data_IF_456280234667
#
_entry.id   IF_456280234667
#
_cell.length_a   1.000
_cell.length_b   1.000
_cell.length_c   1.000
_cell.angle_alpha   90.00
_cell.angle_beta   90.00
_cell.angle_gamma   90.00
#
_symmetry.space_group_name_H-M   'P 1'
#
loop_
_entity.id
_entity.type
_entity.pdbx_description
1 polymer ?
#
# COMPACT_ATOMS: atom_id res chain seq x y z
N UNK A 1 -4.20 -23.56 -2.81
CA UNK A 1 -4.41 -23.16 -1.95
C UNK A 1 -3.50 -23.40 -0.66
N UNK A 2 -3.45 -21.67 0.03
CA UNK A 2 -2.51 -21.43 0.88
C UNK A 2 -3.22 -21.60 2.48
N UNK A 3 -2.60 -21.57 3.62
CA UNK A 3 -3.17 -20.75 4.92
C UNK A 3 -2.17 -19.36 5.15
N UNK A 4 -2.93 -18.39 5.78
CA UNK A 4 -2.72 -17.03 6.04
C UNK A 4 -3.00 -16.27 6.96
N UNK A 5 -1.94 -16.25 8.04
CA UNK A 5 -1.98 -15.40 8.98
C UNK A 5 -1.99 -14.07 9.31
N UNK A 6 -3.49 -13.93 9.32
CA UNK A 6 -3.52 -12.29 9.35
C UNK A 6 -4.14 -11.26 10.16
N UNK A 7 -3.27 -10.22 10.62
CA UNK A 7 -3.64 -9.38 11.50
C UNK A 7 -4.76 -8.44 11.73
N UNK A 8 -5.94 -8.01 12.60
CA UNK A 8 -6.80 -7.34 12.56
C UNK A 8 -6.85 -6.04 11.37
N UNK A 9 -5.73 -5.70 10.91
CA UNK A 9 -5.77 -4.59 9.94
C UNK A 9 -5.91 -5.32 8.61
N UNK A 10 -5.76 -6.65 8.19
CA UNK A 10 -5.50 -7.39 7.09
C UNK A 10 -4.31 -7.47 6.51
N UNK A 11 -3.19 -7.42 7.19
CA UNK A 11 -1.86 -7.74 6.72
C UNK A 11 -1.66 -9.43 7.12
N UNK A 12 -1.04 -10.06 5.95
CA UNK A 12 -0.29 -11.32 5.81
C UNK A 12 0.67 -10.99 6.58
N UNK A 13 0.91 -12.05 7.64
CA UNK A 13 2.13 -12.23 8.73
C UNK A 13 2.82 -13.61 8.66
N UNK A 14 2.28 -14.65 7.82
CA UNK A 14 2.46 -15.47 7.82
C UNK A 14 1.95 -16.40 6.61
N UNK A 15 2.21 -17.62 6.02
CA UNK A 15 2.10 -18.18 4.65
C UNK A 15 2.61 -19.87 4.75
N UNK A 16 1.29 -20.84 5.00
CA UNK A 16 1.98 -21.96 5.29
C UNK A 16 0.98 -22.95 4.02
N UNK A 17 1.06 -23.94 3.89
CA UNK A 17 0.35 -25.28 3.24
C UNK A 17 -0.58 -25.73 4.31
N UNK A 18 -1.60 -25.97 3.86
CA UNK A 18 -3.14 -26.40 4.67
C UNK A 18 -2.60 -27.46 5.92
N UNK A 19 -2.88 -27.35 6.79
CA UNK A 19 -2.04 -28.44 7.92
C UNK A 19 -1.10 -28.20 8.64
N UNK A 20 -0.12 -27.07 8.22
CA UNK A 20 1.51 -26.60 8.84
C UNK A 20 0.88 -25.56 9.67
N UNK A 21 -0.57 -24.71 9.71
CA UNK A 21 -0.68 -23.88 10.78
C UNK A 21 -0.35 -24.38 12.27
N UNK A 22 0.33 -23.67 12.76
CA UNK A 22 -0.11 -23.57 14.55
C UNK A 22 -1.21 -23.02 15.44
N UNK A 23 -1.66 -23.52 16.24
CA UNK A 23 -2.69 -23.39 16.97
C UNK A 23 -2.65 -22.34 17.75
N UNK A 24 -3.61 -21.31 17.39
CA UNK A 24 -3.22 -19.68 17.94
C UNK A 24 -4.89 -19.71 18.90
N UNK A 25 -4.58 -18.30 19.60
CA UNK A 25 -5.97 -17.75 20.31
C UNK A 25 -7.04 -17.60 19.64
N UNK A 26 -8.24 -18.03 19.48
CA UNK A 26 -9.45 -17.78 18.55
C UNK A 26 -10.41 -17.30 19.34
N UNK A 27 -9.74 -16.43 20.21
CA UNK A 27 -10.91 -15.69 21.29
C UNK A 27 -11.42 -14.57 20.01
N UNK A 28 -12.90 -13.82 21.14
CA UNK A 28 -13.27 -12.55 20.82
C UNK A 28 -12.35 -11.56 20.55
N UNK A 29 -11.34 -10.95 20.96
CA UNK A 29 -10.49 -10.44 20.91
C UNK A 29 -8.71 -10.71 20.07
N UNK A 30 -8.82 -11.49 19.90
CA UNK A 30 -7.90 -12.30 18.84
C UNK A 30 -7.78 -11.23 17.66
N UNK A 31 -6.10 -11.16 17.70
CA UNK A 31 -5.07 -10.08 16.93
C UNK A 31 -5.19 -10.30 15.70
N UNK A 32 -4.70 -12.09 15.74
CA UNK A 32 -4.79 -12.72 14.57
C UNK A 32 -5.61 -13.96 14.23
N UNK A 33 -6.25 -14.07 13.18
CA UNK A 33 -6.38 -15.35 12.63
C UNK A 33 -5.60 -16.31 11.51
N UNK A 34 -5.97 -17.31 11.23
CA UNK A 34 -5.68 -18.18 10.12
C UNK A 34 -6.88 -18.23 9.22
N UNK A 35 -6.67 -17.85 7.88
CA UNK A 35 -7.58 -17.84 6.63
C UNK A 35 -7.20 -18.32 5.57
N UNK A 36 -7.93 -19.79 4.89
CA UNK A 36 -7.82 -19.81 3.66
C UNK A 36 -8.07 -19.04 2.66
N UNK A 37 -7.13 -19.41 1.76
CA UNK A 37 -7.03 -18.46 0.69
C UNK A 37 -6.60 -19.41 -0.72
N UNK A 38 -7.57 -19.41 -1.42
CA UNK A 38 -7.49 -19.97 -2.97
C UNK A 38 -6.75 -19.31 -4.01
N UNK A 39 -5.52 -19.09 -3.73
CA UNK A 39 -3.93 -18.72 -4.33
C UNK A 39 -2.62 -18.80 -4.08
N UNK A 40 -2.08 -19.88 -4.60
CA UNK A 40 -0.78 -19.98 -4.69
C UNK A 40 0.43 -19.30 -4.39
N UNK A 41 -0.16 -18.11 -5.22
CA UNK A 41 1.03 -17.07 -5.19
C UNK A 41 1.28 -15.77 -4.59
N UNK A 42 0.09 -16.17 -3.31
CA UNK A 42 0.05 -14.91 -2.35
C UNK A 42 1.24 -14.75 -1.42
N UNK A 43 1.69 -13.54 -1.40
CA UNK A 43 3.40 -12.97 -0.60
C UNK A 43 2.31 -12.09 0.51
N UNK A 44 3.52 -12.05 1.34
CA UNK A 44 3.63 -11.60 2.81
C UNK A 44 2.99 -9.61 2.47
N UNK A 45 3.48 -9.30 0.95
CA UNK A 45 3.11 -8.10 0.29
C UNK A 45 1.46 -7.41 0.54
N UNK A 46 0.54 -8.92 0.56
CA UNK A 46 -0.32 -8.87 0.00
C UNK A 46 -1.10 -7.82 1.30
N UNK A 47 -2.55 -7.51 0.98
CA UNK A 47 -3.72 -6.84 1.96
C UNK A 47 -4.59 -7.25 1.99
N UNK A 48 -5.59 -7.75 2.92
CA UNK A 48 -7.12 -8.01 2.82
C UNK A 48 -7.80 -7.11 3.03
N UNK A 49 -8.00 -6.30 2.12
CA UNK A 49 -9.30 -5.14 2.19
C UNK A 49 -10.13 -4.96 1.86
N UNK A 50 -11.26 -4.11 2.33
CA UNK A 50 -13.17 -4.43 1.95
C UNK A 50 -12.88 -3.40 0.80
N UNK A 51 -14.04 -4.35 -0.21
CA UNK A 51 -14.23 -4.04 -1.49
C UNK A 51 -15.67 -3.71 -1.02
N UNK A 52 -16.18 -2.03 -1.27
CA UNK A 52 -17.68 -2.16 -0.92
C UNK A 52 -18.73 -2.18 -2.35
N UNK A 53 -18.12 -2.72 -3.57
CA UNK A 53 -18.54 -3.15 -4.79
C UNK A 53 -18.88 -4.93 -4.71
N UNK A 54 -17.94 -5.39 -3.75
CA UNK A 54 -18.55 -6.54 -3.84
C UNK A 54 -18.74 -7.00 -2.36
N UNK A 55 -19.07 -6.14 -2.04
CA UNK A 55 -19.51 -6.26 -0.03
C UNK A 55 -18.50 -7.35 0.22
N UNK A 56 -17.68 -7.60 0.39
CA UNK A 56 -16.43 -8.21 1.00
C UNK A 56 -15.32 -8.23 1.20
N UNK A 57 -14.35 -8.59 2.03
CA UNK A 57 -12.88 -8.70 1.95
C UNK A 57 -12.33 -9.33 0.65
N UNK A 58 -11.45 -8.52 -0.11
CA UNK A 58 -10.48 -9.20 -1.20
C UNK A 58 -8.98 -8.96 -0.95
N UNK A 59 -8.12 -9.88 -1.40
CA UNK A 59 -6.99 -9.88 -1.74
C UNK A 59 -6.61 -8.60 -2.53
N UNK A 60 -5.44 -7.62 -1.90
CA UNK A 60 -4.95 -6.87 -2.93
C UNK A 60 -3.50 -7.32 -3.22
N UNK A 61 -3.21 -7.87 -4.70
CA UNK A 61 -1.72 -7.84 -4.84
C UNK A 61 -1.14 -6.70 -4.54
N UNK A 62 0.23 -6.79 -4.13
CA UNK A 62 1.06 -5.27 -3.85
C UNK A 62 2.79 -6.39 -4.75
N UNK A 63 3.62 -5.35 -4.66
CA UNK A 63 4.80 -5.40 -5.20
C UNK A 63 5.59 -5.31 -4.04
N UNK A 64 4.66 -4.61 -2.58
CA UNK A 64 5.84 -4.09 -1.37
C UNK A 64 5.46 -3.19 -0.36
N UNK A 65 6.00 -2.69 0.49
CA UNK A 65 5.47 -1.47 0.93
C UNK A 65 5.09 -0.43 0.07
N UNK A 66 2.89 0.24 0.34
CA UNK A 66 2.95 1.52 -0.34
C UNK A 66 3.81 2.48 -0.06
N UNK A 67 4.75 3.05 -1.12
CA UNK A 67 5.56 4.35 -1.17
C UNK A 67 4.62 5.15 -1.45
N UNK A 68 3.76 6.14 -0.50
CA UNK A 68 3.38 7.62 -1.04
C UNK A 68 4.04 8.15 -2.23
N UNK A 69 3.67 8.46 -3.52
CA UNK A 69 4.15 8.82 -4.49
C UNK A 69 4.34 10.09 -4.64
N UNK A 70 3.89 10.98 -3.91
CA UNK A 70 4.46 12.13 -3.12
C UNK A 70 5.09 12.74 -2.65
N UNK A 71 5.75 11.72 -1.36
CA UNK A 71 6.99 11.28 -0.66
C UNK A 71 7.94 10.60 -1.52
N UNK A 72 7.85 9.83 -2.91
CA UNK A 72 9.13 9.31 -3.55
C UNK A 72 9.39 10.78 -4.77
N UNK A 73 8.97 11.24 -5.14
CA UNK A 73 8.84 12.43 -5.56
C UNK A 73 9.59 13.60 -5.08
N UNK A 74 8.82 13.63 -3.52
CA UNK A 74 9.91 14.64 -2.94
C UNK A 74 11.17 14.29 -2.74
N UNK A 75 11.36 12.86 -1.97
CA UNK A 75 12.71 12.32 -2.27
C UNK A 75 13.46 12.46 -3.31
N UNK A 76 13.03 11.83 -4.29
CA UNK A 76 13.78 11.69 -5.42
C UNK A 76 13.96 13.08 -6.19
N UNK A 77 13.62 14.20 -6.15
CA UNK A 77 13.95 15.87 -6.37
C UNK A 77 15.26 16.08 -5.78
N UNK A 78 15.26 15.79 -4.42
CA UNK A 78 16.35 15.96 -3.92
C UNK A 78 16.27 17.39 -2.88
N UNK A 79 17.22 18.06 -2.26
CA UNK A 79 17.23 19.27 -1.56
C UNK A 79 17.16 20.75 -2.61
N UNK A 80 16.45 21.95 -2.25
CA UNK A 80 15.77 22.86 -3.18
C UNK A 80 17.49 23.56 -3.89
N UNK A 81 18.22 23.49 -2.62
CA UNK A 81 19.46 23.82 -2.63
C UNK A 81 20.33 23.22 -3.95
N UNK A 82 20.16 21.97 -4.12
CA UNK A 82 21.04 21.08 -5.24
C UNK A 82 20.14 21.21 -6.50
N UNK A 83 19.00 21.36 -6.54
CA UNK A 83 18.53 21.84 -7.71
C UNK A 83 18.57 23.02 -8.08
N UNK A 84 18.49 24.24 -7.12
CA UNK A 84 18.89 25.44 -7.69
C UNK A 84 20.57 25.91 -8.67
N UNK A 85 21.49 25.00 -7.74
CA UNK A 85 22.53 24.87 -8.39
C UNK A 85 23.08 24.26 -9.37
N UNK A 86 22.23 23.30 -9.64
CA UNK A 86 21.68 22.47 -10.51
C UNK A 86 21.38 23.19 -12.14
N UNK A 87 20.45 24.17 -12.10
CA UNK A 87 19.89 24.94 -12.30
C UNK A 87 20.73 25.74 -13.25
N UNK A 88 21.12 26.83 -11.81
CA UNK A 88 22.87 27.80 -11.68
C UNK A 88 23.56 27.56 -12.42
N UNK A 89 24.32 26.00 -12.80
CA UNK A 89 25.28 25.84 -13.77
C UNK A 89 24.90 25.51 -14.97
N UNK A 90 23.55 25.26 -15.33
CA UNK A 90 23.28 25.11 -16.94
C UNK A 90 23.29 26.18 -17.40
N UNK A 91 22.69 27.31 -16.61
CA UNK A 91 22.64 29.00 -16.90
C UNK A 91 24.00 29.47 -17.45
N UNK A 92 24.92 29.27 -16.42
CA UNK A 92 26.12 29.80 -16.07
C UNK A 92 27.15 29.01 -17.49
N UNK A 93 26.47 27.80 -17.74
CA UNK A 93 27.32 27.07 -19.40
C UNK A 93 26.74 27.81 -20.76
N UNK A 94 25.66 28.66 -20.08
CA UNK A 94 25.20 28.95 -21.29
C UNK A 94 24.17 27.73 -22.07
N UNK A 95 23.70 27.31 -21.37
CA UNK A 95 22.64 26.31 -21.84
C UNK A 95 21.32 26.53 -22.13
N UNK A 96 20.33 26.06 -22.78
CA UNK A 96 18.96 26.17 -23.16
C UNK A 96 18.66 25.40 -21.81
N UNK A 97 17.14 25.19 -21.25
CA UNK A 97 17.35 24.96 -19.87
C UNK A 97 16.05 23.73 -20.39
N UNK A 98 15.96 23.12 -22.21
CA UNK A 98 15.39 21.90 -22.19
C UNK A 98 16.50 21.17 -23.49
N UNK A 99 17.66 21.98 -23.02
CA UNK A 99 18.75 21.07 -23.65
C UNK A 99 19.41 19.59 -23.37
N UNK A 100 18.91 18.68 -24.12
CA UNK A 100 19.36 17.71 -23.64
C UNK A 100 20.59 17.02 -23.29
N UNK A 101 21.53 18.09 -22.88
CA UNK A 101 22.64 17.83 -22.11
C UNK A 101 22.71 19.10 -20.53
N UNK A 102 21.16 19.32 -20.51
CA UNK A 102 21.22 20.39 -19.38
C UNK A 102 20.49 19.56 -18.16
N UNK A 103 21.72 19.80 -16.53
CA UNK A 103 21.77 18.66 -16.19
C UNK A 103 20.19 18.95 -15.06
N UNK A 104 19.51 20.18 -14.92
CA UNK A 104 18.73 20.38 -14.13
C UNK A 104 17.21 19.66 -14.87
N UNK A 105 17.32 20.04 -15.92
CA UNK A 105 16.33 19.54 -17.10
C UNK A 105 15.89 17.79 -17.20
N UNK A 106 17.32 16.98 -17.33
CA UNK A 106 17.62 15.85 -17.63
C UNK A 106 16.79 15.26 -16.10
N UNK A 107 17.22 15.79 -15.06
CA UNK A 107 17.46 15.37 -13.80
C UNK A 107 16.06 15.35 -13.32
N UNK A 108 15.18 16.32 -13.82
CA UNK A 108 13.68 16.69 -13.29
C UNK A 108 13.10 15.89 -14.37
N UNK A 109 13.18 15.45 -15.33
CA UNK A 109 12.67 14.70 -16.81
C UNK A 109 12.92 13.26 -16.46
N UNK A 110 14.23 12.56 -15.69
CA UNK A 110 13.95 11.18 -15.09
C UNK A 110 12.98 11.53 -14.09
N UNK A 111 12.80 11.96 -13.12
CA UNK A 111 11.84 11.99 -12.05
C UNK A 111 10.48 11.74 -12.39
N UNK A 112 10.10 12.54 -13.17
CA UNK A 112 8.61 12.17 -13.90
C UNK A 112 8.79 11.45 -14.85
N UNK A 113 9.75 10.57 -15.30
CA UNK A 113 9.25 9.34 -15.94
C UNK A 113 9.27 8.12 -14.84
N UNK A 114 10.29 8.08 -14.21
CA UNK A 114 10.17 7.02 -13.07
C UNK A 114 9.65 7.32 -11.89
N UNK A 115 9.18 7.56 -11.57
CA UNK A 115 7.81 8.20 -10.42
C UNK A 115 6.52 8.87 -10.78
N UNK A 116 5.93 7.79 -10.27
CA UNK A 116 4.04 8.35 -10.38
C UNK A 116 4.02 9.40 -10.19
N UNK A 117 2.87 10.48 -10.71
CA UNK A 117 2.53 11.68 -10.24
C UNK A 117 1.46 10.78 -9.52
N UNK A 118 1.42 11.94 -7.87
CA UNK A 118 1.04 12.27 -6.96
C UNK A 118 -0.52 12.55 -7.65
N UNK A 119 -1.48 12.13 -7.00
CA UNK A 119 -3.06 12.12 -7.29
C UNK A 119 -2.83 13.29 -5.61
N UNK A 120 -4.20 14.29 -6.49
CA UNK A 120 -3.88 15.38 -5.21
C UNK A 120 -4.77 14.41 -4.07
N UNK A 121 -4.12 14.86 -2.96
CA UNK A 121 -3.92 14.49 -1.67
C UNK A 121 -5.86 14.35 -1.55
N UNK A 122 -6.16 13.23 -1.02
CA UNK A 122 -7.51 13.28 -0.21
C UNK A 122 -7.03 12.15 0.57
N UNK A 123 -5.54 11.86 1.05
CA UNK A 123 -4.91 11.47 2.11
C UNK A 123 -5.64 11.52 3.38
N UNK A 124 -6.56 10.85 4.06
CA UNK A 124 -7.29 10.96 5.38
C UNK A 124 -6.47 11.90 6.57
N UNK A 125 -6.62 12.45 6.96
CA UNK A 125 -5.71 13.60 7.46
C UNK A 125 -6.12 13.21 9.40
N UNK A 126 -7.18 12.85 9.34
CA UNK A 126 -7.79 12.19 10.81
C UNK A 126 -8.59 10.70 10.92
N UNK A 127 -8.04 9.85 12.00
CA UNK A 127 -8.92 8.89 12.52
C UNK A 127 -10.40 8.61 11.61
N UNK A 128 -11.25 9.11 11.84
CA UNK A 128 -12.18 9.57 11.11
C UNK A 128 -12.57 9.32 9.30
N UNK A 129 -11.60 10.10 8.78
CA UNK A 129 -11.15 10.19 7.59
C UNK A 129 -10.79 8.77 6.90
N UNK A 130 -10.24 8.03 7.72
CA UNK A 130 -9.39 6.74 7.79
C UNK A 130 -10.49 6.36 7.50
N UNK A 131 -11.76 6.10 8.43
CA UNK A 131 -12.09 4.77 8.36
C UNK A 131 -13.62 4.81 7.33
N UNK A 132 -13.54 6.33 7.38
CA UNK A 132 -14.96 6.54 6.32
C UNK A 132 -14.25 6.21 4.56
N UNK A 133 -13.14 6.55 4.31
CA UNK A 133 -11.76 6.14 3.25
C UNK A 133 -11.61 4.64 3.07
N UNK A 134 -11.68 3.86 4.39
CA UNK A 134 -11.71 2.51 4.83
C UNK A 134 -13.28 1.62 4.32
N UNK A 135 -13.87 2.42 4.33
CA UNK A 135 -15.44 2.17 4.22
C UNK A 135 -16.21 2.42 3.17
N UNK A 136 -15.45 3.19 2.16
CA UNK A 136 -16.30 3.66 1.09
C UNK A 136 -15.64 3.78 -0.29
N UNK A 137 -13.94 3.50 -0.14
CA UNK A 137 -13.15 3.71 -1.21
C UNK A 137 -12.43 2.23 -1.79
N UNK A 138 -12.75 2.37 -3.48
CA UNK A 138 -12.36 0.58 -3.83
C UNK A 138 -10.51 0.35 -3.14
N UNK A 139 -10.33 -0.66 -2.34
CA UNK A 139 -9.11 -0.73 -2.48
C UNK A 139 -8.28 -1.19 -4.06
N UNK A 140 -6.61 -0.97 -4.10
CA UNK A 140 -6.00 -1.34 -5.26
C UNK A 140 -4.57 -1.03 -4.80
N UNK A 141 -3.85 -1.59 -5.24
CA UNK A 141 -2.38 -1.85 -5.41
C UNK A 141 -1.40 -0.41 -5.77
N UNK A 142 -2.13 0.64 -6.22
CA UNK A 142 -2.09 1.95 -6.09
C UNK A 142 -1.92 2.44 -5.20
N UNK A 143 -2.83 1.87 -4.30
CA UNK A 143 -3.75 3.36 -2.72
C UNK A 143 -3.22 2.61 -1.78
N UNK A 144 -3.36 3.23 -0.94
CA UNK A 144 -2.85 3.59 0.32
C UNK A 144 -3.57 1.97 1.07
N UNK A 145 -3.08 1.07 1.70
CA UNK A 145 -3.82 0.09 1.95
C UNK A 145 -4.74 0.46 2.68
N UNK A 146 -6.11 -0.08 2.93
CA UNK A 146 -7.23 0.18 3.85
C UNK A 146 -7.04 -0.21 5.37
N UNK A 147 -7.36 0.17 6.04
CA UNK A 147 -7.33 -0.25 7.36
C UNK A 147 -8.60 -1.37 7.94
N UNK A 148 -8.61 -2.40 8.66
CA UNK A 148 -9.47 -2.78 9.80
C UNK A 148 -9.25 -2.72 11.26
N UNK A 149 -10.43 -2.76 11.66
CA UNK A 149 -10.16 -2.48 13.45
C UNK A 149 -10.64 -3.49 14.28
N UNK A 150 -10.34 -3.23 15.46
CA UNK A 150 -10.66 -4.53 16.37
C UNK A 150 -12.34 -4.96 16.41
N UNK A 151 -12.94 -3.82 16.37
CA UNK A 151 -14.64 -4.00 16.74
C UNK A 151 -14.52 -4.60 15.08
N UNK A 152 -14.30 -4.35 13.71
CA UNK A 152 -14.80 -5.04 12.76
C UNK A 152 -13.43 -5.70 11.76
N UNK A 153 -12.48 -6.61 12.35
CA UNK A 153 -11.70 -7.14 11.81
C UNK A 153 -11.39 -7.75 10.31
N UNK A 154 -10.82 -7.57 9.60
CA UNK A 154 -10.34 -7.94 8.26
C UNK A 154 -11.37 -9.45 8.12
N UNK A 155 -10.54 -10.72 9.25
CA UNK A 155 -11.65 -11.60 8.21
C UNK A 155 -12.81 -11.95 8.48
N UNK A 156 -13.26 -11.06 9.46
CA UNK A 156 -15.14 -11.65 9.97
C UNK A 156 -16.11 -11.11 8.62
N UNK A 157 -15.08 -10.62 7.67
CA UNK A 157 -15.61 -10.51 6.27
C UNK A 157 -15.19 -10.56 4.96
N UNK A 158 -14.92 -11.62 5.66
CA UNK A 158 -13.40 -12.80 4.52
C UNK A 158 -14.18 -14.02 4.30
N UNK A 159 -14.57 -14.49 3.20
CA UNK A 159 -14.95 -15.79 3.05
C UNK A 159 -14.65 -17.00 3.23
N UNK A 160 -13.23 -16.36 3.35
CA UNK A 160 -11.67 -17.88 3.49
C UNK A 160 -12.01 -17.68 5.17
N UNK A 161 -12.45 -17.42 6.36
CA UNK A 161 -12.10 -17.35 7.35
C UNK A 161 -13.63 -18.33 7.85
N UNK A 162 -13.43 -19.08 8.83
CA UNK A 162 -14.78 -19.20 9.69
C UNK A 162 -15.00 -19.21 11.22
N UNK A 163 -15.59 -18.98 11.77
CA UNK A 163 -15.38 -18.66 13.30
C UNK A 163 -14.97 -19.90 13.84
N UNK A 164 -14.52 -20.07 14.38
CA UNK A 164 -14.08 -21.44 15.40
C UNK A 164 -14.91 -21.71 16.12
N UNK A 165 -15.86 -20.83 16.94
CA UNK A 165 -16.78 -20.71 17.96
C UNK A 165 -18.17 -20.60 17.44
N UNK A 166 -18.44 -19.90 16.00
CA UNK A 166 -20.06 -19.91 15.95
C UNK A 166 -21.11 -21.55 16.26
#
# INVERSE_FOLDING_TARGET
MKKVLVSIEGRAMQIVDPGQEFEIYNGPDAKFVWVDVDNDNITLDWTLEWSPAQGKMIWIERSGSYTDPGMARQVAYGEVGEQLDMLYRDIAAGKSLDASDAEWYQHIKNIKSTYVKPVAKSVPATPTELKSYSETEEPGADKFPKMSYAELPAWKRYEGWTDPNA
#
